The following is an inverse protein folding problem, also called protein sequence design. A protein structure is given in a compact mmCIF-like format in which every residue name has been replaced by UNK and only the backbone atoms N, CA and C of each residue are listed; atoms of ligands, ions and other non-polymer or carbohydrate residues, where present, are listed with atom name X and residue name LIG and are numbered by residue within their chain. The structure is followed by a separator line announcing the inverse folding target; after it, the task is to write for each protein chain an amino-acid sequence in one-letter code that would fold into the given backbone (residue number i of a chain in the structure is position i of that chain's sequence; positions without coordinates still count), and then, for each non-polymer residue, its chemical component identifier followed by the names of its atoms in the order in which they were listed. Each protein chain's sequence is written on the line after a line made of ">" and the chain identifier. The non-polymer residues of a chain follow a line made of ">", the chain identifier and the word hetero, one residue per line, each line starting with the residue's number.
data_IF_808934202734
#
_entry.id   IF_808934202734
#
_cell.length_a   1.000
_cell.length_b   1.000
_cell.length_c   1.000
_cell.angle_alpha   90.00
_cell.angle_beta   90.00
_cell.angle_gamma   90.00
#
_symmetry.space_group_name_H-M   'P 1'
#
loop_
_entity.id
_entity.type
_entity.pdbx_description
1 polymer ?
#
# COMPACT_ATOMS: atom_id res chain seq x y z
N UNK A 1 27.38 4.70 -1.79
CA UNK A 1 25.83 5.38 -1.86
C UNK A 1 25.12 4.40 -2.69
N UNK A 2 23.42 3.92 -2.69
CA UNK A 2 23.18 2.89 -3.60
C UNK A 2 21.78 3.74 -3.61
N UNK A 3 21.66 3.94 -4.91
CA UNK A 3 20.17 4.18 -5.24
C UNK A 3 18.62 2.71 -5.45
N UNK A 4 17.37 3.47 -5.74
CA UNK A 4 16.90 2.37 -5.94
C UNK A 4 16.92 1.78 -7.33
N UNK A 5 17.53 2.35 -8.01
CA UNK A 5 17.81 1.71 -9.91
C UNK A 5 19.12 1.35 -9.27
N UNK A 6 20.02 1.32 -8.19
CA UNK A 6 20.97 0.36 -8.12
C UNK A 6 20.56 -1.03 -7.80
N UNK A 7 19.48 -1.37 -6.76
CA UNK A 7 18.77 -2.41 -6.22
C UNK A 7 18.25 -2.65 -7.38
N UNK A 8 17.04 -2.38 -8.56
CA UNK A 8 16.83 -2.96 -9.49
C UNK A 8 17.92 -3.74 -10.30
N UNK A 9 19.04 -3.19 -10.18
CA UNK A 9 19.89 -3.23 -11.33
C UNK A 9 20.85 -4.75 -10.54
N UNK A 10 21.17 -4.77 -9.51
CA UNK A 10 21.92 -5.89 -8.71
C UNK A 10 20.47 -7.09 -8.27
N UNK A 11 19.30 -6.94 -8.89
CA UNK A 11 18.67 -7.85 -8.87
C UNK A 11 18.29 -8.41 -10.69
N UNK A 12 19.60 -7.79 -11.27
CA UNK A 12 19.38 -8.56 -12.74
C UNK A 12 18.24 -7.48 -13.63
N UNK A 13 17.79 -6.30 -13.43
CA UNK A 13 16.46 -5.87 -13.94
C UNK A 13 17.20 -5.13 -14.80
N UNK A 14 17.14 -4.02 -16.03
CA UNK A 14 16.75 -3.63 -17.00
C UNK A 14 17.16 -1.96 -16.35
N UNK A 15 17.43 -1.20 -16.17
CA UNK A 15 17.03 0.17 -15.84
C UNK A 15 16.78 1.10 -16.92
N UNK A 16 15.83 1.90 -16.94
CA UNK A 16 15.68 2.74 -18.38
C UNK A 16 17.27 3.84 -17.79
N UNK A 17 17.36 4.80 -18.96
CA UNK A 17 18.46 5.21 -19.03
C UNK A 17 17.78 6.77 -19.14
N UNK A 18 17.02 6.70 -19.46
CA UNK A 18 15.86 8.69 -19.14
C UNK A 18 14.66 7.86 -17.77
N UNK A 19 15.18 8.77 -16.65
CA UNK A 19 14.31 8.46 -15.47
C UNK A 19 13.03 9.30 -15.86
N UNK A 20 11.83 9.43 -15.86
CA UNK A 20 10.45 10.13 -16.10
C UNK A 20 10.87 11.16 -14.41
N UNK A 21 10.46 12.48 -14.63
CA UNK A 21 10.04 13.23 -13.39
C UNK A 21 9.33 12.33 -12.28
N UNK A 22 8.11 11.37 -12.80
CA UNK A 22 7.52 10.53 -12.26
C UNK A 22 7.97 9.73 -10.73
N UNK A 23 9.41 9.25 -11.76
CA UNK A 23 10.42 8.92 -10.58
C UNK A 23 11.20 8.99 -10.08
N UNK A 24 11.45 10.82 -10.29
CA UNK A 24 12.24 11.31 -9.45
C UNK A 24 12.20 10.90 -8.08
N UNK A 25 10.92 11.26 -6.96
CA UNK A 25 10.79 10.54 -6.17
C UNK A 25 11.40 9.17 -5.38
N UNK A 26 12.27 7.92 -6.72
CA UNK A 26 12.47 6.93 -5.97
C UNK A 26 14.13 7.30 -6.06
N UNK A 27 14.29 8.05 -6.91
CA UNK A 27 16.09 8.61 -6.78
C UNK A 27 16.23 9.39 -5.93
N UNK A 28 15.56 9.88 -4.98
CA UNK A 28 16.09 10.46 -3.75
C UNK A 28 16.03 9.73 -3.02
N UNK A 29 15.47 8.34 -3.03
CA UNK A 29 15.85 7.74 -1.44
C UNK A 29 16.96 6.94 -1.06
N UNK A 30 17.95 7.48 -0.77
CA UNK A 30 19.56 7.42 -0.45
C UNK A 30 19.49 5.77 0.43
N UNK A 31 20.78 4.72 0.33
CA UNK A 31 20.65 3.62 0.46
C UNK A 31 21.93 2.84 0.86
N UNK A 32 22.28 1.89 1.91
CA UNK A 32 23.53 1.27 1.87
C UNK A 32 23.48 -0.21 1.36
N UNK A 33 24.12 -0.06 0.22
CA UNK A 33 24.32 -1.05 -0.66
C UNK A 33 24.42 -2.62 0.68
N UNK A 34 25.18 -2.32 1.58
CA UNK A 34 25.98 -3.64 2.42
C UNK A 34 24.78 -3.51 3.60
N UNK A 35 23.69 -2.85 3.70
CA UNK A 35 22.41 -3.22 4.75
C UNK A 35 21.23 -4.35 4.00
N UNK A 36 21.23 -4.41 3.08
CA UNK A 36 20.26 -5.70 2.88
C UNK A 36 21.21 -7.07 2.32
N UNK A 37 20.97 -8.03 3.21
CA UNK A 37 21.74 -9.37 2.87
C UNK A 37 20.81 -10.25 2.07
N UNK A 38 20.77 -10.21 0.93
CA UNK A 38 20.19 -10.56 -0.04
C UNK A 38 20.22 -12.34 -0.88
N UNK A 39 19.76 -13.10 0.34
CA UNK A 39 20.65 -14.54 -0.59
C UNK A 39 19.86 -14.60 -1.98
N UNK A 40 20.34 -15.77 -3.05
CA UNK A 40 20.66 -16.25 -4.47
C UNK A 40 18.00 -16.42 -4.40
N UNK A 41 18.32 -17.32 -3.67
CA UNK A 41 16.95 -17.53 -3.91
C UNK A 41 15.81 -16.30 -3.22
N UNK A 42 16.08 -15.15 -2.64
CA UNK A 42 15.22 -14.07 -2.62
C UNK A 42 15.57 -13.31 -3.55
N UNK A 43 16.70 -13.55 -4.57
CA UNK A 43 17.23 -12.75 -5.39
C UNK A 43 16.36 -12.96 -6.38
N UNK A 44 15.70 -13.98 -6.76
CA UNK A 44 14.51 -15.03 -7.88
C UNK A 44 13.33 -14.48 -7.39
N UNK A 45 12.73 -14.55 -5.80
CA UNK A 45 11.42 -14.05 -5.83
C UNK A 45 11.69 -12.53 -5.82
N UNK A 46 12.44 -11.74 -5.43
CA UNK A 46 11.99 -10.47 -5.70
C UNK A 46 12.58 -9.95 -7.51
N UNK A 47 13.09 -10.80 -7.81
CA UNK A 47 12.83 -10.25 -9.69
C UNK A 47 11.47 -10.90 -10.12
N UNK A 48 11.08 -12.45 -9.98
CA UNK A 48 9.87 -12.91 -10.20
C UNK A 48 8.56 -11.65 -9.61
N UNK A 49 9.09 -11.78 -8.62
CA UNK A 49 8.26 -10.18 -7.85
C UNK A 49 7.96 -9.30 -8.70
N UNK A 50 9.09 -8.28 -9.15
CA UNK A 50 9.25 -7.48 -10.18
C UNK A 50 8.90 -7.21 -11.39
N UNK A 51 8.99 -8.27 -12.16
CA UNK A 51 8.11 -9.18 -13.00
C UNK A 51 7.00 -9.18 -13.62
N UNK A 52 6.34 -10.07 -12.57
CA UNK A 52 5.02 -10.24 -12.53
C UNK A 52 3.90 -9.27 -12.06
N UNK A 53 4.45 -8.23 -11.47
CA UNK A 53 3.62 -7.79 -10.64
C UNK A 53 3.59 -6.08 -11.02
N UNK A 54 2.32 -5.13 -10.98
CA UNK A 54 2.67 -3.98 -10.74
C UNK A 54 2.81 -3.15 -9.59
N UNK A 55 3.79 -2.86 -9.64
CA UNK A 55 5.43 -2.41 -8.20
C UNK A 55 4.22 -1.08 -7.49
N UNK A 56 3.49 -0.45 -8.53
CA UNK A 56 3.10 0.63 -7.71
C UNK A 56 1.34 0.87 -8.53
N UNK A 57 0.43 1.01 -7.76
CA UNK A 57 -0.65 1.43 -8.61
C UNK A 57 -1.18 2.76 -8.86
N UNK A 58 -1.56 3.48 -9.77
CA UNK A 58 -2.20 4.79 -9.96
C UNK A 58 -3.78 4.79 -9.84
N UNK A 59 -3.80 6.23 -9.88
CA UNK A 59 -5.77 6.03 -9.93
C UNK A 59 -6.17 5.38 -10.55
N UNK A 60 -7.59 4.78 -10.57
CA UNK A 60 -8.18 4.26 -11.60
C UNK A 60 -9.91 4.21 -11.19
N UNK A 61 -10.71 4.46 -12.38
CA UNK A 61 -12.27 4.13 -12.52
C UNK A 61 -12.77 5.39 -11.61
N UNK A 62 -14.16 5.11 -11.81
CA UNK A 62 -15.59 5.97 -11.29
C UNK A 62 -15.78 5.52 -9.87
N UNK A 63 -15.04 6.69 -9.13
CA UNK A 63 -16.10 6.60 -7.57
C UNK A 63 -17.54 6.61 -7.98
N UNK A 64 -18.09 7.33 -8.76
CA UNK A 64 -19.81 6.87 -9.05
C UNK A 64 -20.27 5.75 -8.62
N UNK A 65 -19.61 4.80 -9.72
CA UNK A 65 -20.14 3.31 -8.93
C UNK A 65 -19.92 2.56 -8.49
N UNK A 66 -19.32 3.42 -6.94
CA UNK A 66 -18.99 2.16 -6.38
C UNK A 66 -20.31 2.98 -4.72
N UNK A 67 -20.71 1.20 -4.37
CA UNK A 67 -21.40 1.49 -3.25
C UNK A 67 -21.14 1.74 -2.23
N UNK A 68 -19.19 1.53 -1.64
CA UNK A 68 -18.73 1.91 -0.33
C UNK A 68 -17.42 1.99 -1.04
N UNK A 69 -16.73 3.23 -0.17
CA UNK A 69 -15.44 2.94 0.10
C UNK A 69 -14.67 1.97 1.05
N UNK A 70 -13.74 1.58 0.97
CA UNK A 70 -12.82 0.72 1.88
C UNK A 70 -11.51 1.69 2.06
N UNK A 71 -10.76 2.14 3.36
CA UNK A 71 -9.91 2.78 3.01
C UNK A 71 -8.34 1.86 3.88
N UNK A 72 -7.51 1.46 3.72
CA UNK A 72 -6.38 0.99 4.09
C UNK A 72 -4.97 2.16 4.87
N UNK A 73 -5.02 1.55 5.84
CA UNK A 73 -3.51 1.81 6.13
C UNK A 73 -2.47 1.07 6.32
N UNK A 74 -1.11 1.34 5.97
CA UNK A 74 0.54 0.78 6.01
C UNK A 74 1.24 0.96 7.09
N UNK A 75 0.44 1.92 8.07
CA UNK A 75 1.72 2.57 8.89
C UNK A 75 1.12 4.00 9.43
N UNK A 76 2.15 3.58 10.71
CA UNK A 76 1.61 5.42 11.73
C UNK A 76 1.56 6.53 11.19
N UNK A 77 1.99 6.54 9.75
CA UNK A 77 2.51 8.03 9.26
C UNK A 77 1.23 8.81 9.25
N UNK A 78 1.49 9.93 9.97
CA UNK A 78 -0.15 11.19 10.16
C UNK A 78 0.38 12.03 8.98
N UNK A 79 1.34 11.99 7.50
CA UNK A 79 1.23 12.94 6.21
C UNK A 79 -0.01 12.10 5.31
N UNK A 80 0.54 10.38 5.54
CA UNK A 80 0.19 10.01 4.56
C UNK A 80 -1.46 9.25 4.64
N UNK A 81 -1.28 8.91 6.33
CA UNK A 81 -3.04 8.53 7.01
C UNK A 81 -4.25 10.24 6.51
N UNK A 82 -3.71 11.23 6.99
CA UNK A 82 -4.27 12.51 6.29
C UNK A 82 -4.33 12.87 4.58
N UNK A 83 -3.37 12.40 4.16
CA UNK A 83 -3.63 12.26 2.64
C UNK A 83 -4.80 10.98 2.03
N UNK A 84 -4.91 9.99 2.70
CA UNK A 84 -5.45 9.05 2.91
C UNK A 84 -7.18 9.53 3.13
N UNK A 85 -6.94 10.02 4.30
CA UNK A 85 -8.22 10.53 4.40
C UNK A 85 -9.38 11.65 3.49
N UNK A 86 -8.36 12.29 2.93
CA UNK A 86 -8.37 13.40 2.25
C UNK A 86 -9.38 12.56 1.01
N UNK A 87 -8.84 11.44 1.08
CA UNK A 87 -9.68 10.74 -0.73
C UNK A 87 -10.64 10.41 0.02
N UNK A 88 -10.91 10.03 0.76
CA UNK A 88 -12.24 9.34 1.63
C UNK A 88 -13.08 10.81 1.61
N UNK A 89 -13.02 11.95 2.12
CA UNK A 89 -13.33 12.92 2.18
C UNK A 89 -14.14 12.95 0.46
N UNK A 90 -13.40 12.97 -0.31
CA UNK A 90 -13.22 13.87 -1.56
C UNK A 90 -14.49 12.66 -1.66
N UNK A 91 -14.20 10.90 -1.67
CA UNK A 91 -15.37 10.28 -2.22
C UNK A 91 -16.80 10.84 -1.93
N UNK A 92 -16.98 10.69 -0.49
CA UNK A 92 -17.97 10.99 0.48
C UNK A 92 -18.75 12.11 -0.13
N UNK A 93 -18.03 13.25 -0.81
CA UNK A 93 -18.68 14.43 -0.96
C UNK A 93 -19.50 14.22 -2.62
N UNK A 94 -18.67 13.43 -3.44
CA UNK A 94 -19.19 12.70 -4.52
C UNK A 94 -20.28 11.89 -4.24
N UNK A 95 -20.11 10.96 -2.96
CA UNK A 95 -21.04 9.86 -3.27
C UNK A 95 -21.72 10.15 -1.66
N UNK A 96 -22.47 11.05 -1.02
CA UNK A 96 -23.05 11.19 0.29
C UNK A 96 -23.58 10.21 0.89
N UNK A 97 -24.39 8.76 -0.16
CA UNK A 97 -25.13 8.12 0.35
C UNK A 97 -24.47 6.53 0.67
N UNK A 98 -22.85 6.54 0.18
CA UNK A 98 -21.89 5.13 0.11
C UNK A 98 -21.52 5.03 1.35
N UNK A 99 -21.33 4.23 1.89
CA UNK A 99 -20.39 4.08 2.97
C UNK A 99 -19.21 4.15 3.44
N UNK A 100 -18.62 5.16 4.04
CA UNK A 100 -17.11 4.59 4.41
C UNK A 100 -16.69 3.89 5.35
N UNK A 101 -15.74 2.59 5.00
CA UNK A 101 -15.02 1.92 5.67
C UNK A 101 -13.92 2.58 6.18
N UNK A 102 -13.45 3.01 7.10
CA UNK A 102 -11.80 3.45 6.66
C UNK A 102 -11.27 2.57 8.51
N UNK A 103 -9.83 2.71 8.43
CA UNK A 103 -9.17 1.93 9.20
C UNK A 103 -8.25 2.91 10.14
N UNK A 104 -8.25 2.68 11.22
CA UNK A 104 -8.65 3.70 12.72
C UNK A 104 -7.45 4.62 12.58
N UNK A 105 -5.84 4.12 11.81
CA UNK A 105 -4.94 5.22 11.56
C UNK A 105 -5.45 6.41 10.75
N UNK A 106 -6.77 6.35 9.72
CA UNK A 106 -7.00 6.83 8.76
C UNK A 106 -8.11 8.08 9.20
N UNK A 107 -8.88 6.78 9.83
CA UNK A 107 -10.18 7.24 10.96
C UNK A 107 -9.85 8.96 11.63
N UNK A 108 -8.72 9.35 12.08
CA UNK A 108 -8.31 9.92 13.23
C UNK A 108 -8.36 11.54 12.58
N UNK A 109 -8.25 11.15 11.38
CA UNK A 109 -7.98 12.42 10.42
C UNK A 109 -9.25 13.30 10.28
N UNK A 110 -10.41 12.25 10.26
CA UNK A 110 -11.72 12.03 9.77
C UNK A 110 -12.91 12.79 10.45
N UNK A 111 -12.89 14.08 10.38
CA UNK A 111 -14.28 15.03 11.74
C UNK A 111 -15.29 15.40 11.07
N UNK A 112 -14.99 15.26 9.54
CA UNK A 112 -16.88 15.98 9.36
C UNK A 112 -17.71 15.18 8.30
N UNK A 113 -17.50 13.90 8.22
CA UNK A 113 -18.23 12.88 7.12
C UNK A 113 -18.72 11.58 8.16
N UNK A 114 -19.63 11.25 8.10
CA UNK A 114 -20.03 9.67 8.06
C UNK A 114 -19.21 8.85 8.06
N UNK A 115 -18.51 7.71 8.65
CA UNK A 115 -17.64 6.37 8.59
C UNK A 115 -17.65 5.47 9.69
N UNK A 116 -17.17 4.43 9.45
CA UNK A 116 -17.48 3.47 10.22
C UNK A 116 -15.78 2.96 10.66
N UNK A 117 -15.24 3.06 11.98
CA UNK A 117 -13.88 2.86 11.57
C UNK A 117 -13.62 1.35 11.63
N UNK A 118 -12.98 0.94 10.89
CA UNK A 118 -12.34 -0.31 11.41
C UNK A 118 -10.63 -0.62 12.47
N UNK A 119 -11.53 -0.13 13.58
CA UNK A 119 -10.46 -0.67 14.73
C UNK A 119 -9.83 -2.25 15.35
N UNK A 120 -8.91 -2.09 15.85
CA UNK A 120 -8.28 -2.91 16.68
C UNK A 120 -7.27 -2.52 17.56
N UNK A 121 -6.93 -3.18 18.71
CA UNK A 121 -5.85 -2.78 19.34
C UNK A 121 -4.34 -4.07 19.09
N UNK A 122 -4.60 -4.43 18.59
CA UNK A 122 -3.98 -5.49 17.96
C UNK A 122 -3.44 -4.92 16.53
N UNK A 123 -2.37 -6.03 15.88
CA UNK A 123 -2.15 -5.50 14.39
C UNK A 123 -3.39 -6.33 13.40
N UNK A 124 -3.55 -5.18 12.32
CA UNK A 124 -4.52 -5.86 11.27
C UNK A 124 -3.73 -6.25 9.90
N UNK A 125 -4.27 -7.46 9.60
CA UNK A 125 -3.50 -7.59 8.17
C UNK A 125 -4.54 -6.82 7.08
N UNK A 126 -4.84 -6.96 5.49
CA UNK A 126 -5.55 -6.58 4.88
C UNK A 126 -6.79 -6.95 4.89
N UNK A 127 -6.44 -8.27 5.04
CA UNK A 127 -7.78 -8.93 4.82
C UNK A 127 -8.48 -8.99 6.57
N UNK A 128 -8.08 -8.89 7.38
CA UNK A 128 -9.00 -8.62 8.60
C UNK A 128 -9.56 -7.20 8.21
N UNK A 129 -9.30 -6.01 7.76
CA UNK A 129 -9.76 -5.02 7.50
C UNK A 129 -10.74 -5.36 6.35
N UNK A 130 -10.97 -5.65 5.57
CA UNK A 130 -11.67 -5.89 4.16
C UNK A 130 -12.74 -6.76 4.64
N UNK A 131 -12.28 -8.02 5.19
CA UNK A 131 -13.41 -8.92 6.34
C UNK A 131 -14.48 -7.67 6.88
N UNK A 132 -13.83 -7.19 7.91
CA UNK A 132 -14.82 -6.35 8.57
C UNK A 132 -15.77 -5.69 7.75
N UNK A 133 -15.38 -4.99 6.40
CA UNK A 133 -16.32 -4.33 5.86
C UNK A 133 -17.50 -4.99 4.97
N UNK A 134 -16.76 -6.82 4.54
CA UNK A 134 -17.50 -7.86 4.01
C UNK A 134 -18.79 -8.12 4.65
N UNK A 135 -18.73 -8.22 6.17
CA UNK A 135 -19.44 -8.44 7.12
C UNK A 135 -20.95 -7.57 7.02
N UNK A 136 -20.73 -6.19 6.90
CA UNK A 136 -21.55 -5.23 7.16
C UNK A 136 -22.01 -5.07 6.03
N UNK A 137 -21.16 -5.09 4.75
CA UNK A 137 -21.52 -4.69 3.43
C UNK A 137 -22.47 -5.88 2.35
N UNK A 138 -21.97 -6.64 2.70
CA UNK A 138 -22.27 -7.88 1.34
C UNK A 138 -21.30 -7.92 0.16
N UNK A 139 -21.61 -8.23 -0.87
CA UNK A 139 -21.01 -8.80 -2.00
C UNK A 139 -21.90 -7.41 -3.14
N UNK A 140 -20.56 -6.44 -2.48
CA UNK A 140 -20.77 -5.03 -3.43
C UNK A 140 -19.91 -4.37 -4.18
N UNK A 141 -19.93 -3.83 -5.28
CA UNK A 141 -18.94 -2.28 -5.72
C UNK A 141 -18.55 -1.47 -5.04
N UNK A 142 -16.72 -1.73 -5.02
CA UNK A 142 -16.30 -0.34 -3.75
C UNK A 142 -15.37 -0.14 -4.39
N UNK A 143 -14.72 1.36 -4.12
CA UNK A 143 -13.63 1.77 -4.00
C UNK A 143 -12.19 1.69 -3.30
N UNK A 144 -11.30 1.65 -3.62
CA UNK A 144 -10.22 0.98 -2.23
C UNK A 144 -9.78 2.35 -2.89
N UNK A 145 -9.40 3.00 -1.52
CA UNK A 145 -8.35 4.23 -0.98
C UNK A 145 -7.12 3.22 0.05
N UNK A 146 -5.80 3.19 -1.12
CA UNK A 146 -4.85 3.18 -0.04
C UNK A 146 -3.48 3.57 -0.74
N UNK A 147 -2.16 3.31 0.07
CA UNK A 147 -1.02 3.62 -0.77
C UNK A 147 -0.72 2.96 -1.87
N UNK A 148 -0.21 3.81 -3.00
CA UNK A 148 0.17 3.11 -4.06
C UNK A 148 0.75 1.76 -4.83
N UNK A 149 1.84 1.44 -3.26
CA UNK A 149 2.60 0.48 -3.51
C UNK A 149 1.73 -0.38 -2.76
N UNK A 150 0.90 -0.61 -1.75
CA UNK A 150 0.30 -1.55 -1.35
C UNK A 150 -1.02 -1.71 -2.14
N UNK A 151 -1.44 -0.79 -2.72
CA UNK A 151 -2.89 -0.70 -3.28
C UNK A 151 -3.36 -2.04 -4.47
N UNK A 152 -2.37 -3.09 -4.78
CA UNK A 152 -2.59 -3.58 -5.77
C UNK A 152 -2.96 -5.43 -4.66
N UNK A 153 -2.18 -5.27 -3.54
CA UNK A 153 -3.00 -6.18 -2.34
C UNK A 153 -4.20 -6.23 -1.67
N UNK A 154 -4.82 -4.55 -1.82
CA UNK A 154 -6.43 -4.62 -1.58
C UNK A 154 -7.07 -5.05 -2.34
N UNK A 155 -6.50 -4.47 -3.46
CA UNK A 155 -7.61 -5.07 -4.39
C UNK A 155 -7.79 -6.35 -4.76
N UNK A 156 -6.74 -7.42 -4.47
CA UNK A 156 -7.09 -8.12 -4.57
C UNK A 156 -7.76 -9.10 -2.89
N UNK A 157 -7.63 -8.71 -2.54
CA UNK A 157 -7.81 -8.95 -0.93
C UNK A 157 -9.75 -8.64 -0.74
N UNK A 158 -9.66 -7.47 -1.50
CA UNK A 158 -11.10 -7.28 -1.68
C UNK A 158 -11.81 -7.89 -2.76
N UNK A 159 -11.72 -8.46 -4.06
CA UNK A 159 -12.16 -9.61 -4.61
C UNK A 159 -12.29 -10.99 -4.65
N UNK A 160 -11.11 -11.22 -3.92
CA UNK A 160 -11.24 -12.45 -3.35
C UNK A 160 -12.55 -12.74 -1.97
N UNK A 161 -12.74 -11.73 -1.50
CA UNK A 161 -13.52 -11.15 -0.41
C UNK A 161 -15.29 -11.58 -1.27
N UNK A 162 -15.01 -11.20 -2.46
CA UNK A 162 -16.38 -10.93 -2.88
C UNK A 162 -16.66 -9.81 -3.26
N UNK A 163 -15.96 -8.66 -3.39
CA UNK A 163 -16.05 -7.23 -3.46
C UNK A 163 -15.69 -7.02 -5.14
N UNK A 164 -16.35 -6.12 -5.56
CA UNK A 164 -16.22 -5.84 -6.89
C UNK A 164 -15.89 -4.34 -7.27
N UNK A 165 -14.17 -4.11 -7.15
CA UNK A 165 -12.91 -2.96 -7.41
C UNK A 165 -13.35 -2.03 -8.30
N UNK A 166 -14.03 -0.82 -8.47
CA UNK A 166 -14.68 -0.10 -9.77
C UNK A 166 -13.48 1.29 -9.50
N UNK A 167 -12.98 1.08 -8.36
CA UNK A 167 -12.21 2.28 -8.29
C UNK A 167 -11.05 2.34 -7.41
N UNK A 168 -10.16 2.76 -7.61
CA UNK A 168 -8.94 3.14 -6.70
C UNK A 168 -8.34 4.25 -6.44
N UNK A 169 -8.07 5.01 -5.11
CA UNK A 169 -7.49 6.01 -5.18
C UNK A 169 -6.09 5.95 -4.11
N UNK A 170 -5.13 6.57 -4.76
CA UNK A 170 -3.68 6.69 -4.11
C UNK A 170 -2.95 7.29 -3.47
N UNK A 171 -2.62 7.42 -2.61
CA UNK A 171 -1.42 8.23 -2.23
C UNK A 171 0.35 7.67 -2.70
N UNK A 172 1.26 8.20 -2.70
CA UNK A 172 2.22 7.86 -3.26
C UNK A 172 3.65 8.14 -2.30
N UNK A 173 3.02 8.62 -1.41
CA UNK A 173 3.69 8.57 -0.10
C UNK A 173 4.72 7.49 0.91
N UNK A 174 6.11 8.23 0.76
CA UNK A 174 6.73 6.98 1.89
C UNK A 174 7.29 8.51 3.09
N UNK A 175 6.99 8.33 3.98
CA UNK A 175 7.73 8.78 5.38
C UNK A 175 8.44 8.65 5.50
N UNK A 176 9.44 9.94 5.38
CA UNK A 176 10.74 9.33 5.76
C UNK A 176 11.11 9.47 7.61
N UNK A 177 9.56 9.83 8.36
CA UNK A 177 9.88 10.17 10.11
C UNK A 177 8.80 8.96 10.14
N UNK A 178 8.12 8.05 9.32
CA UNK A 178 7.53 6.85 9.99
C UNK A 178 8.02 6.45 11.45
N UNK A 179 7.66 5.77 12.32
CA UNK A 179 7.94 5.24 13.70
C UNK A 179 8.42 4.18 12.91
N UNK A 180 7.57 3.49 12.20
CA UNK A 180 7.88 2.19 11.54
C UNK A 180 9.18 1.84 10.09
N UNK A 181 10.52 1.34 10.81
CA UNK A 181 11.34 2.10 9.82
C UNK A 181 10.87 1.48 8.15
N UNK A 182 10.46 0.21 8.40
CA UNK A 182 10.17 -0.53 7.15
C UNK A 182 9.44 0.00 6.45
N UNK A 183 8.39 1.10 6.40
CA UNK A 183 7.63 1.71 5.63
C UNK A 183 8.17 2.80 5.11
N UNK A 184 9.59 3.55 5.79
CA UNK A 184 9.81 4.43 4.87
C UNK A 184 10.43 3.99 3.18
N UNK A 185 10.40 3.07 3.40
CA UNK A 185 11.31 3.12 1.83
C UNK A 185 10.51 2.03 0.86
N UNK A 186 10.50 2.42 -0.45
CA UNK A 186 10.31 1.25 -1.60
C UNK A 186 10.73 -0.09 -1.54
N UNK A 187 12.29 -0.21 -1.23
CA UNK A 187 13.42 -1.17 -1.58
C UNK A 187 12.86 -2.19 0.12
N UNK A 188 12.65 -1.84 1.11
CA UNK A 188 11.50 -2.60 2.18
C UNK A 188 10.36 -3.46 1.49
N UNK A 189 9.72 -2.57 0.61
CA UNK A 189 8.77 -2.86 0.48
C UNK A 189 8.53 -3.81 -0.56
N UNK A 190 9.54 -3.66 -1.33
CA UNK A 190 9.41 -4.45 -2.93
C UNK A 190 9.99 -6.44 -1.98
N UNK A 191 11.13 -5.75 -0.85
CA UNK A 191 11.48 -7.60 -0.33
C UNK A 191 10.20 -7.93 0.41
N UNK A 192 9.42 -7.09 1.19
CA UNK A 192 8.13 -7.40 1.85
C UNK A 192 7.11 -8.14 0.98
N UNK A 193 6.84 -7.84 -0.38
CA UNK A 193 5.55 -7.90 -1.26
C UNK A 193 6.20 -9.24 -1.64
N UNK A 194 7.47 -9.32 -2.24
CA UNK A 194 8.08 -10.86 -2.86
C UNK A 194 8.29 -12.19 -1.61
N UNK A 195 8.24 -11.55 -0.61
CA UNK A 195 8.05 -12.58 0.47
C UNK A 195 6.96 -13.02 1.03
N UNK A 196 5.71 -12.51 0.55
CA UNK A 196 4.77 -12.46 1.19
C UNK A 196 3.57 -13.48 1.41
N UNK A 197 4.25 -14.63 -0.05
CA UNK A 197 3.83 -16.24 0.64
C UNK A 197 4.60 -16.77 1.14
N UNK A 198 5.55 -16.63 1.61
CA UNK A 198 6.58 -17.56 2.98
C UNK A 198 6.63 -17.34 3.93
N UNK A 199 6.42 -15.55 4.18
CA UNK A 199 7.00 -15.47 5.34
C UNK A 199 5.73 -14.16 6.00
N UNK A 200 5.61 -13.92 7.58
CA UNK A 200 4.95 -12.62 7.45
C UNK A 200 5.51 -11.55 7.34
N UNK A 201 5.35 -10.19 7.71
CA UNK A 201 5.80 -8.99 7.19
C UNK A 201 7.01 -8.76 8.72
N UNK A 202 6.53 -9.32 9.51
CA UNK A 202 7.31 -8.79 10.68
C UNK A 202 9.13 -9.85 10.57
N UNK A 203 8.18 -10.92 9.91
CA UNK A 203 10.01 -11.78 9.67
C UNK A 203 10.90 -11.67 8.53
N UNK A 204 10.00 -10.81 8.01
CA UNK A 204 10.81 -10.75 6.76
C UNK A 204 11.53 -9.48 6.86
N UNK A 205 10.93 -8.31 8.37
CA UNK A 205 11.78 -7.31 8.55
C UNK A 205 12.76 -7.74 9.49
N UNK A 206 12.86 -8.51 10.14
CA UNK A 206 13.98 -9.14 10.91
C UNK A 206 14.71 -9.53 9.77
N UNK A 207 14.46 -10.57 9.38
CA UNK A 207 15.63 -11.79 8.78
C UNK A 207 16.14 -10.95 7.33
N UNK A 208 15.61 -9.53 6.99
CA UNK A 208 16.25 -8.76 6.00
C UNK A 208 16.91 -7.30 6.77
N UNK A 209 16.86 -7.09 7.70
CA UNK A 209 17.28 -5.64 8.28
C UNK A 209 16.09 -4.60 7.78
N UNK A 210 15.34 -4.63 7.66
CA UNK A 210 14.55 -3.61 7.13
C UNK A 210 13.84 -2.76 8.31
N UNK A 211 15.59 -1.96 8.89
CA UNK A 211 15.24 -0.53 9.35
C UNK A 211 15.20 0.50 8.75
#
# INVERSE_FOLDING_TARGET
>A
MFKFYDFIRDMGLPVPEHISPENSCLIQHRYLKERYQIEESSKERIFHYLTSNVLKRQNFGDVGDAQAVIAFSFGDSDCVNQQLANHVALFYHLNPLAFCYVQQEIAKHLHQIPYVPIKNDLYQTTADVAKKAREDLGKVKVAVVAQSWHAQRCIETCESLGFTVVALKVSDGFPSQDPQPWVRNPINWIIKESHREVATGYEVSEQFNLI
#
